data_IF_490698824541
#
_entry.id   IF_490698824541
#
_cell.length_a   1.000
_cell.length_b   1.000
_cell.length_c   1.000
_cell.angle_alpha   90.00
_cell.angle_beta   90.00
_cell.angle_gamma   90.00
#
_symmetry.space_group_name_H-M   'P 1'
#
loop_
_entity.id
_entity.type
_entity.pdbx_description
1 polymer ?
#
# COMPACT_ATOMS: atom_id res chain seq x y z
N UNK A 1 -1.13 -3.36 18.55
CA UNK A 1 -1.18 -4.03 17.11
C UNK A 1 0.12 -3.24 16.32
N UNK A 2 0.66 -4.14 15.51
CA UNK A 2 1.28 -3.75 14.44
C UNK A 2 0.67 -3.63 13.43
N UNK A 3 -0.04 -2.33 12.71
CA UNK A 3 -0.76 -1.90 12.08
C UNK A 3 -0.16 -2.70 10.10
N UNK A 4 -0.78 -3.31 9.39
CA UNK A 4 -0.31 -3.98 8.17
C UNK A 4 -0.05 -2.84 7.05
N UNK A 5 0.42 -2.73 6.47
CA UNK A 5 0.73 -1.91 5.35
C UNK A 5 -1.18 -1.84 4.76
N UNK A 6 -1.50 -3.02 4.80
CA UNK A 6 -3.04 -2.33 4.06
C UNK A 6 -3.73 -1.75 5.14
N UNK A 7 -3.55 -1.43 6.33
CA UNK A 7 -4.29 -0.17 7.24
C UNK A 7 -3.83 0.92 6.78
N UNK A 8 -2.21 0.97 7.10
CA UNK A 8 -1.92 1.46 6.86
C UNK A 8 -2.40 2.66 4.78
N UNK A 9 -2.16 2.16 3.92
CA UNK A 9 -2.59 2.60 2.83
C UNK A 9 -4.07 3.08 2.89
N UNK A 10 -4.96 2.69 3.25
CA UNK A 10 -6.04 2.86 4.06
C UNK A 10 -6.13 4.49 4.12
N UNK A 11 -5.14 5.02 5.23
CA UNK A 11 -5.33 6.20 5.61
C UNK A 11 -4.87 7.26 4.22
N UNK A 12 -4.23 6.53 3.20
CA UNK A 12 -3.63 7.49 2.38
C UNK A 12 -4.89 7.55 1.50
N UNK A 13 -5.61 6.93 1.63
CA UNK A 13 -6.94 7.02 0.31
C UNK A 13 -7.98 8.61 0.40
N UNK A 14 -7.75 9.00 1.27
CA UNK A 14 -8.40 10.40 1.40
C UNK A 14 -7.95 11.33 1.63
N UNK A 15 -7.08 11.58 0.85
CA UNK A 15 -6.30 12.80 0.28
C UNK A 15 -7.48 13.79 -0.23
N UNK A 16 -7.09 15.23 0.13
CA UNK A 16 -7.80 16.16 -0.38
C UNK A 16 -7.62 16.08 -2.03
N UNK A 17 -6.13 16.39 -2.13
CA UNK A 17 -6.11 16.19 -3.83
C UNK A 17 -5.59 14.77 -4.36
N UNK A 18 -6.19 14.14 -5.14
CA UNK A 18 -6.16 12.52 -5.58
C UNK A 18 -4.55 12.64 -6.60
N UNK A 19 -3.55 12.03 -5.67
CA UNK A 19 -2.62 12.13 -5.77
C UNK A 19 -2.56 10.23 -6.32
N UNK A 20 -0.80 9.67 -7.34
CA UNK A 20 -0.76 8.79 -7.91
C UNK A 20 -0.65 7.67 -6.53
N UNK A 21 -0.42 7.99 -5.39
CA UNK A 21 -0.66 7.50 -3.88
C UNK A 21 -1.96 6.98 -3.58
N UNK A 22 -2.73 8.25 -3.56
CA UNK A 22 -4.08 8.06 -3.40
C UNK A 22 -5.01 6.91 -4.23
N UNK A 23 -4.85 6.92 -5.50
CA UNK A 23 -5.46 6.41 -6.20
C UNK A 23 -4.83 4.66 -6.48
N UNK A 24 -3.51 4.20 -5.95
CA UNK A 24 -2.82 2.93 -5.57
C UNK A 24 -3.82 2.93 -4.17
N UNK A 25 -4.27 3.57 -3.28
CA UNK A 25 -4.34 3.35 -1.87
C UNK A 25 -6.17 2.95 -1.98
N UNK A 26 -6.60 3.30 -2.79
CA UNK A 26 -8.45 3.15 -3.49
C UNK A 26 -8.40 1.77 -4.16
N UNK A 27 -7.13 1.16 -5.26
CA UNK A 27 -6.72 0.42 -5.99
C UNK A 27 -7.28 -1.25 -5.13
N UNK A 28 -5.94 -1.30 -4.33
CA UNK A 28 -5.84 -1.62 -3.37
C UNK A 28 -7.07 -1.90 -2.17
N UNK A 29 -7.61 -0.81 -1.71
CA UNK A 29 -8.86 -0.67 -1.08
C UNK A 29 -10.02 -1.59 -1.58
N UNK A 30 -10.27 -1.55 -3.08
CA UNK A 30 -11.18 -2.39 -3.53
C UNK A 30 -10.54 -4.05 -4.28
N UNK A 31 -9.66 -4.06 -4.17
CA UNK A 31 -9.20 -5.53 -3.80
C UNK A 31 -9.01 -6.24 -2.87
N UNK A 32 -10.53 -7.04 -3.10
CA UNK A 32 -10.98 -8.24 -2.25
C UNK A 32 -9.70 -9.01 -1.94
N UNK A 33 -8.78 -9.79 -2.89
CA UNK A 33 -7.72 -10.71 -2.80
C UNK A 33 -6.38 -10.30 -1.97
N UNK A 34 -6.30 -8.75 -2.07
CA UNK A 34 -4.85 -8.17 -1.08
C UNK A 34 -4.81 -8.49 -0.12
N UNK A 35 -3.34 -9.21 0.40
CA UNK A 35 -3.02 -9.46 1.59
C UNK A 35 -3.20 -8.80 2.37
N UNK A 36 -4.56 -8.44 3.35
CA UNK A 36 -4.45 -7.46 3.80
C UNK A 36 -4.01 -7.73 5.82
N UNK A 37 -3.44 -9.09 5.77
CA UNK A 37 -2.40 -8.94 7.30
C UNK A 37 -1.13 -9.25 6.45
N UNK A 38 -0.78 -9.14 5.71
CA UNK A 38 0.96 -9.22 5.12
C UNK A 38 1.17 -7.96 6.00
N UNK A 39 2.50 -8.16 6.47
CA UNK A 39 3.65 -7.12 6.87
C UNK A 39 4.89 -7.04 6.26
N UNK A 40 5.09 -8.16 5.13
CA UNK A 40 6.04 -8.94 4.08
C UNK A 40 6.03 -7.84 3.11
N UNK A 41 7.52 -7.42 2.48
CA UNK A 41 7.88 -6.39 1.31
C UNK A 41 7.49 -7.43 0.57
N UNK A 42 8.57 -8.71 0.55
CA UNK A 42 8.07 -9.38 -0.73
C UNK A 42 7.40 -9.96 -1.33
N UNK A 43 6.24 -10.47 -0.08
CA UNK A 43 5.56 -10.73 -0.07
C UNK A 43 3.94 -9.76 -0.94
N UNK A 44 3.84 -8.50 -0.73
CA UNK A 44 3.42 -7.80 -1.07
C UNK A 44 3.49 -7.40 -2.58
N UNK A 45 4.90 -7.00 -2.67
CA UNK A 45 5.92 -6.66 -3.63
C UNK A 45 5.52 -7.21 -4.41
N UNK A 46 5.79 -8.71 -4.60
CA UNK A 46 5.13 -10.48 -5.51
C UNK A 46 3.58 -10.00 -5.93
N UNK A 47 2.72 -9.88 -4.72
CA UNK A 47 1.34 -9.30 -5.10
C UNK A 47 0.72 -8.83 -6.27
N UNK A 48 1.61 -7.56 -6.03
CA UNK A 48 1.85 -6.34 -6.69
C UNK A 48 2.26 -6.68 -8.21
N UNK A 49 3.22 -7.30 -8.08
CA UNK A 49 3.66 -7.80 -9.67
C UNK A 49 2.99 -8.67 -10.31
N UNK A 50 2.50 -9.79 -9.58
CA UNK A 50 1.80 -10.57 -10.38
C UNK A 50 0.48 -10.70 -10.82
N UNK A 51 -0.36 -10.43 -9.59
CA UNK A 51 -1.50 -10.95 -9.86
C UNK A 51 -2.41 -9.28 -9.75
N UNK A 52 -1.71 -7.96 -10.10
CA UNK A 52 -2.96 -6.84 -10.68
C UNK A 52 -2.55 -6.42 -11.32
N UNK A 53 -3.10 -5.21 -12.25
CA UNK A 53 -2.62 -4.65 -13.51
C UNK A 53 -3.23 -3.15 -12.90
N UNK A 54 -3.81 -2.79 -11.88
CA UNK A 54 -3.67 -1.13 -11.30
C UNK A 54 -2.36 -0.83 -11.03
N UNK A 55 -1.30 -1.56 -10.62
CA UNK A 55 -0.47 -0.45 -9.96
C UNK A 55 0.58 0.20 -11.43
N UNK A 56 0.54 1.58 -11.36
CA UNK A 56 0.63 2.35 -12.47
C UNK A 56 2.30 2.27 -12.29
N UNK A 57 2.98 2.04 -11.10
CA UNK A 57 4.78 2.10 -11.08
C UNK A 57 5.11 1.21 -9.39
N UNK A 58 5.97 0.68 -9.66
CA UNK A 58 6.33 -0.14 -8.64
C UNK A 58 7.11 0.67 -7.46
N UNK A 59 7.96 1.97 -8.40
CA UNK A 59 8.65 2.72 -7.59
C UNK A 59 7.44 3.74 -6.58
N UNK A 60 6.22 3.75 -6.86
CA UNK A 60 5.16 4.69 -6.09
C UNK A 60 4.57 3.76 -4.88
N UNK A 61 5.03 1.96 -5.03
CA UNK A 61 4.72 1.45 -4.12
C UNK A 61 5.88 1.49 -3.53
N UNK A 62 7.71 1.32 -3.62
CA UNK A 62 8.14 1.35 -2.67
C UNK A 62 8.09 2.63 -2.17
N UNK A 63 7.75 4.02 -2.24
CA UNK A 63 7.77 5.12 -1.78
C UNK A 63 6.40 5.00 -0.50
N UNK A 64 5.69 3.89 -1.07
CA UNK A 64 4.68 4.09 0.06
C UNK A 64 4.82 3.37 1.33
N UNK A 65 5.80 2.03 0.62
CA UNK A 65 6.39 1.44 2.06
C UNK A 65 7.68 2.30 2.81
N UNK A 66 8.29 3.02 2.29
CA UNK A 66 9.14 3.91 3.31
C UNK A 66 8.54 4.33 3.99
N UNK A 67 7.24 5.02 3.67
CA UNK A 67 6.66 6.11 4.62
C UNK A 67 6.08 4.99 5.82
N UNK A 68 5.47 4.08 5.12
CA UNK A 68 4.39 2.91 6.02
C UNK A 68 5.78 2.35 6.87
N UNK A 69 7.05 2.19 6.72
CA UNK A 69 7.91 1.99 7.48
C UNK A 69 8.34 3.10 8.72
N UNK A 70 8.98 4.45 8.10
CA UNK A 70 9.16 5.70 9.21
C UNK A 70 7.92 5.84 10.02
N UNK A 71 6.49 5.79 9.62
CA UNK A 71 5.47 5.77 10.75
C UNK A 71 5.83 4.77 11.43
N UNK A 72 5.60 3.37 11.75
CA UNK A 72 5.98 2.38 12.18
C UNK A 72 7.18 2.50 13.26
N UNK A 73 8.66 3.01 12.87
CA UNK A 73 9.67 3.65 14.04
C UNK A 73 9.36 4.92 14.62
N UNK A 74 8.23 5.81 14.41
CA UNK A 74 8.03 6.71 15.47
C UNK A 74 7.07 6.69 15.92
N UNK A 75 6.04 5.51 16.18
CA UNK A 75 5.60 4.82 17.47
C UNK A 75 5.86 4.45 18.42
#
# INVERSE_FOLDING_TARGET
MRESFYHYILTERNTVKPTALSKLARSIAADGMFPKTSTDYDEISRYLETHVDYVESMTLFDEAWQRYMDKKQTQ
#
